data_IF_161477043433
#
_entry.id   IF_161477043433
#
_cell.length_a   1.000
_cell.length_b   1.000
_cell.length_c   1.000
_cell.angle_alpha   90.00
_cell.angle_beta   90.00
_cell.angle_gamma   90.00
#
_symmetry.space_group_name_H-M   'P 1'
#
loop_
_entity.id
_entity.type
_entity.pdbx_description
1 polymer ?
#
# COMPACT_ATOMS: atom_id res chain seq x y z
N UNK A 1 -1.60 18.58 -14.38
CA UNK A 1 -0.22 18.78 -15.23
C UNK A 1 1.01 18.87 -14.12
N UNK A 2 1.34 18.86 -12.93
CA UNK A 2 2.66 18.01 -12.32
C UNK A 2 2.46 17.12 -11.68
N UNK A 3 1.56 16.68 -11.41
CA UNK A 3 1.45 14.81 -11.06
C UNK A 3 1.28 14.16 -12.27
N UNK A 4 0.43 14.40 -13.78
CA UNK A 4 0.53 14.15 -14.91
C UNK A 4 2.03 13.13 -15.65
N UNK A 5 2.87 14.43 -15.78
CA UNK A 5 4.70 14.16 -15.71
C UNK A 5 5.27 13.32 -14.90
N UNK A 6 5.23 13.68 -13.20
CA UNK A 6 5.71 12.68 -12.64
C UNK A 6 5.15 11.16 -13.15
N UNK A 7 4.34 10.70 -13.24
CA UNK A 7 3.73 9.46 -13.40
C UNK A 7 3.99 8.94 -14.77
N UNK A 8 4.31 9.86 -15.97
CA UNK A 8 5.22 9.44 -17.18
C UNK A 8 6.64 9.01 -16.76
N UNK A 9 7.33 10.28 -16.33
CA UNK A 9 8.49 9.66 -16.04
C UNK A 9 8.86 8.66 -15.35
N UNK A 10 8.11 8.41 -14.17
CA UNK A 10 7.90 6.50 -13.45
C UNK A 10 8.09 5.54 -14.44
N UNK A 11 6.76 5.62 -15.12
CA UNK A 11 6.96 4.84 -16.38
C UNK A 11 8.08 4.85 -17.13
N UNK A 12 8.41 6.00 -17.61
CA UNK A 12 9.55 5.44 -18.46
C UNK A 12 10.88 4.74 -17.62
N UNK A 13 11.03 5.32 -16.39
CA UNK A 13 11.85 4.75 -15.95
C UNK A 13 11.99 3.14 -15.70
N UNK A 14 10.39 2.69 -15.32
CA UNK A 14 10.36 1.25 -14.79
C UNK A 14 10.43 0.49 -16.38
N UNK A 15 10.36 1.15 -17.58
CA UNK A 15 10.41 0.82 -18.80
C UNK A 15 11.84 0.36 -19.14
N UNK A 16 12.98 0.94 -17.96
CA UNK A 16 14.71 0.71 -18.38
C UNK A 16 14.77 -0.44 -17.70
N UNK A 17 13.83 -0.92 -16.59
CA UNK A 17 14.90 -1.63 -16.02
C UNK A 17 14.57 -3.54 -16.83
N UNK A 18 15.61 -4.23 -16.44
CA UNK A 18 15.74 -5.32 -16.96
C UNK A 18 13.95 -5.76 -16.42
N UNK A 19 13.18 -7.18 -17.44
CA UNK A 19 12.16 -8.00 -16.78
C UNK A 19 12.26 -8.85 -15.50
N UNK A 20 13.47 -9.02 -15.18
CA UNK A 20 13.45 -9.68 -14.03
C UNK A 20 13.12 -8.46 -12.26
N UNK A 21 13.50 -7.04 -12.25
CA UNK A 21 13.55 -6.71 -11.74
C UNK A 21 12.46 -5.82 -11.85
N UNK A 22 11.36 -5.65 -13.03
CA UNK A 22 10.03 -5.12 -13.13
C UNK A 22 9.04 -5.56 -12.71
N UNK A 23 9.57 -6.97 -12.89
CA UNK A 23 8.24 -7.94 -12.05
C UNK A 23 8.65 -8.49 -10.81
N UNK A 24 9.83 -8.11 -9.83
CA UNK A 24 9.76 -8.20 -8.68
C UNK A 24 9.26 -6.82 -7.99
N UNK A 25 9.66 -5.56 -8.38
CA UNK A 25 9.20 -4.44 -8.13
C UNK A 25 7.13 -4.40 -8.04
N UNK A 26 6.93 -4.93 -9.35
CA UNK A 26 5.44 -5.22 -9.29
C UNK A 26 4.70 -6.60 -8.70
N UNK A 27 5.04 -7.56 -8.40
CA UNK A 27 5.05 -8.36 -7.48
C UNK A 27 5.07 -7.72 -5.87
N UNK A 28 6.08 -7.10 -5.51
CA UNK A 28 6.08 -6.74 -4.35
C UNK A 28 5.21 -5.79 -4.16
N UNK A 29 4.48 -4.54 -4.61
CA UNK A 29 3.43 -3.59 -4.76
C UNK A 29 2.37 -4.13 -4.74
N UNK A 30 1.97 -5.38 -5.54
CA UNK A 30 0.46 -5.90 -5.27
C UNK A 30 0.71 -7.07 -4.24
N UNK A 31 1.79 -7.84 -3.60
CA UNK A 31 1.60 -8.16 -2.22
C UNK A 31 1.29 -7.59 -1.13
N UNK A 32 1.88 -6.23 -0.94
CA UNK A 32 1.49 -5.22 0.25
C UNK A 32 -0.15 -4.65 -0.25
N UNK A 33 -0.44 -4.38 -1.44
CA UNK A 33 -1.58 -3.77 -1.46
C UNK A 33 -2.55 -4.78 -1.13
N UNK A 34 -2.87 -6.07 -1.38
CA UNK A 34 -3.62 -6.55 -1.56
C UNK A 34 -3.58 -7.42 0.64
N UNK A 35 -2.50 -6.98 0.86
CA UNK A 35 -2.46 -7.47 2.79
C UNK A 35 -2.68 -6.52 3.38
N UNK A 36 -2.74 -5.02 2.69
CA UNK A 36 -2.26 -3.77 4.16
C UNK A 36 -3.67 -3.43 4.66
N UNK A 37 -4.85 -3.64 3.68
CA UNK A 37 -6.54 -3.26 3.94
C UNK A 37 -6.47 -4.56 5.23
N UNK A 38 -6.64 -5.80 4.53
CA UNK A 38 -6.89 -6.91 5.50
C UNK A 38 -5.80 -6.80 6.65
N UNK A 39 -5.01 -6.54 6.62
CA UNK A 39 -4.21 -6.36 7.80
C UNK A 39 -4.98 -5.29 8.86
N UNK A 40 -5.68 -4.24 7.85
CA UNK A 40 -5.76 -3.21 9.15
C UNK A 40 -7.38 -3.59 9.96
N UNK A 41 -8.18 -4.08 9.14
CA UNK A 41 -9.11 -5.26 9.16
C UNK A 41 -9.16 -5.90 10.09
N UNK A 42 -8.31 -6.77 10.23
CA UNK A 42 -7.94 -7.50 11.08
C UNK A 42 -7.91 -7.37 12.85
N UNK A 43 -6.50 -6.28 12.63
CA UNK A 43 -6.32 -5.34 13.87
C UNK A 43 -7.74 -4.82 14.30
N UNK A 44 -8.75 -4.49 13.71
CA UNK A 44 -9.98 -3.26 14.16
C UNK A 44 -10.59 -4.91 15.06
N UNK A 45 -11.10 -6.24 14.20
CA UNK A 45 -11.66 -6.88 14.59
C UNK A 45 -11.16 -7.78 16.15
N UNK A 46 -10.00 -7.48 15.86
CA UNK A 46 -9.08 -8.24 17.29
C UNK A 46 -9.52 -7.68 18.60
N UNK A 47 -9.20 -5.88 18.27
CA UNK A 47 -9.69 -4.97 19.36
C UNK A 47 -11.22 -5.29 19.91
N UNK A 48 -12.36 -5.59 18.97
CA UNK A 48 -13.73 -5.35 18.89
C UNK A 48 -13.84 -7.09 19.90
N UNK A 49 -13.67 -8.08 19.31
CA UNK A 49 -13.12 -9.07 19.70
C UNK A 49 -12.59 -9.06 21.32
N UNK A 50 -11.80 -8.47 21.81
CA UNK A 50 -11.54 -8.17 23.45
C UNK A 50 -12.08 -7.17 24.08
N UNK A 51 -13.45 -6.22 23.72
CA UNK A 51 -14.45 -5.30 24.51
C UNK A 51 -14.00 -4.51 23.65
N UNK A 52 -13.78 -4.00 22.76
CA UNK A 52 -13.72 -2.71 21.77
C UNK A 52 -13.69 -1.08 22.55
N UNK A 53 -12.61 -1.76 23.41
CA UNK A 53 -11.56 -0.48 24.61
C UNK A 53 -10.61 0.57 23.90
N UNK A 54 -10.74 0.35 22.74
CA UNK A 54 -9.54 1.39 21.61
C UNK A 54 -8.63 1.05 22.42
N UNK A 55 -8.00 -0.03 22.44
CA UNK A 55 -6.36 -0.94 22.65
C UNK A 55 -5.11 -0.75 21.90
N UNK A 56 -4.31 -0.86 22.19
CA UNK A 56 -3.15 -0.69 21.35
C UNK A 56 -3.52 -1.30 20.03
N UNK A 57 -4.21 -2.57 19.57
CA UNK A 57 -4.45 -3.31 18.35
C UNK A 57 -5.31 -1.93 17.47
N UNK A 58 -5.77 -1.21 17.96
CA UNK A 58 -6.80 -0.08 17.40
C UNK A 58 -5.85 0.83 17.08
N UNK A 59 -5.19 1.40 18.06
CA UNK A 59 -3.91 2.29 17.46
C UNK A 59 -2.57 1.87 16.20
N UNK A 60 -2.60 0.56 15.90
CA UNK A 60 -1.81 -0.01 15.16
C UNK A 60 -2.91 -0.33 13.66
N UNK A 61 -3.92 -0.55 14.10
CA UNK A 61 -5.08 -0.14 13.01
C UNK A 61 -4.70 1.00 11.89
N UNK A 62 -5.10 1.84 12.58
CA UNK A 62 -4.98 3.68 12.60
C UNK A 62 -3.75 3.69 11.33
N UNK A 63 -2.40 3.12 12.31
CA UNK A 63 -1.51 3.05 11.45
C UNK A 63 -1.10 2.34 9.84
N UNK A 64 -1.70 1.33 10.23
CA UNK A 64 -1.69 0.16 9.13
C UNK A 64 -3.02 1.25 8.13
N UNK A 65 -4.00 2.22 8.30
CA UNK A 65 -5.17 2.26 7.57
C UNK A 65 -4.21 3.89 6.88
N UNK A 66 -2.95 4.49 7.62
CA UNK A 66 -2.31 5.68 7.12
C UNK A 66 -1.55 5.41 6.02
N UNK A 67 -0.81 4.31 5.98
CA UNK A 67 0.00 3.32 5.40
C UNK A 67 -0.77 2.88 4.17
N UNK A 68 -1.99 2.66 4.31
CA UNK A 68 -2.96 2.15 2.93
C UNK A 68 -3.20 3.28 1.59
N UNK A 69 -3.60 4.55 3.13
CA UNK A 69 -4.01 6.18 2.40
C UNK A 69 -2.96 6.52 1.48
N UNK A 70 -1.62 6.37 2.07
CA UNK A 70 -0.66 6.68 1.51
C UNK A 70 -0.06 6.03 0.26
N UNK A 71 -0.33 4.34 0.42
CA UNK A 71 -0.15 3.61 -0.57
C UNK A 71 -0.98 4.11 -1.85
N UNK A 72 -2.65 4.38 -1.92
CA UNK A 72 -2.93 4.56 -2.75
C UNK A 72 -2.84 5.82 -3.73
N UNK A 73 -1.78 6.72 -2.65
CA UNK A 73 -1.55 8.00 -3.49
C UNK A 73 -0.66 8.20 -3.93
N UNK A 74 0.05 6.64 -4.52
CA UNK A 74 1.65 6.29 -5.26
C UNK A 74 1.05 5.92 -6.26
N UNK A 75 2.00 6.92 -7.09
CA UNK A 75 1.99 6.80 -8.91
C UNK A 75 2.39 5.50 -9.14
N UNK A 76 3.11 4.33 -8.15
CA UNK A 76 3.30 3.03 -8.82
C UNK A 76 2.73 2.63 -9.29
N UNK A 77 1.17 2.82 -8.53
CA UNK A 77 0.43 1.45 -8.56
C UNK A 77 -0.59 2.25 -9.41
N UNK A 78 -0.19 3.12 -10.63
CA UNK A 78 -0.65 3.47 -12.22
C UNK A 78 0.37 2.90 -13.14
N UNK A 79 1.36 2.64 -12.55
CA UNK A 79 2.48 2.00 -13.82
C UNK A 79 2.83 0.39 -13.69
N UNK A 80 2.73 0.07 -12.30
CA UNK A 80 2.91 -1.30 -12.42
C UNK A 80 1.99 -2.62 -12.94
#
# INVERSE_FOLDING_TARGET
MANENKTADLRTAMQQLDPTTYQEIRESYYRIADHLKPLADALEQADADQGGHAGPLLDEHFLFLQMYDLLRKSNLGGVV
#
